data_IF_027181408713
#
_entry.id   IF_027181408713
#
_cell.length_a   1.000
_cell.length_b   1.000
_cell.length_c   1.000
_cell.angle_alpha   90.00
_cell.angle_beta   90.00
_cell.angle_gamma   90.00
#
_symmetry.space_group_name_H-M   'P 1'
#
loop_
_entity.id
_entity.type
_entity.pdbx_description
1 polymer ?
#
# COMPACT_ATOMS: atom_id res chain seq x y z
N UNK A 1 -23.44 2.38 -2.66
CA UNK A 1 -21.50 2.09 -2.08
C UNK A 1 -21.73 3.00 -1.56
N UNK A 2 -21.13 3.35 -0.25
CA UNK A 2 -20.92 4.70 0.38
C UNK A 2 -19.93 4.96 0.05
N UNK A 3 -19.62 6.52 -0.74
CA UNK A 3 -18.65 7.50 -0.24
C UNK A 3 -17.90 7.48 1.14
N UNK A 4 -16.73 6.75 1.31
CA UNK A 4 -16.62 6.61 2.67
C UNK A 4 -15.27 8.14 3.21
N UNK A 5 -15.96 8.75 4.01
CA UNK A 5 -14.49 9.85 4.74
C UNK A 5 -14.46 9.70 5.55
N UNK A 6 -13.12 9.61 6.13
CA UNK A 6 -12.56 9.56 7.42
C UNK A 6 -11.90 10.49 8.10
N UNK A 7 -11.83 10.88 8.81
CA UNK A 7 -11.17 12.55 9.91
C UNK A 7 -11.36 11.63 11.54
N UNK A 8 -9.74 11.79 11.76
CA UNK A 8 -9.69 11.44 12.81
C UNK A 8 -9.02 12.85 13.65
N UNK A 9 -9.21 13.00 14.75
CA UNK A 9 -8.85 13.91 15.89
C UNK A 9 -9.40 15.62 15.42
N UNK A 10 -10.93 15.45 14.70
CA UNK A 10 -11.55 16.83 15.20
C UNK A 10 -12.66 17.05 16.20
N UNK A 11 -13.33 17.49 17.53
CA UNK A 11 -14.15 17.67 18.14
C UNK A 11 -15.26 17.05 17.77
N UNK A 12 -15.90 16.06 18.90
CA UNK A 12 -16.59 15.36 18.77
C UNK A 12 -18.51 15.51 17.70
N UNK A 13 -18.50 17.19 18.29
CA UNK A 13 -19.57 17.40 17.06
C UNK A 13 -19.38 17.73 15.85
N UNK A 14 -18.22 18.22 15.25
CA UNK A 14 -17.76 18.26 14.44
C UNK A 14 -17.19 16.77 13.47
N UNK A 15 -16.92 15.47 14.23
CA UNK A 15 -17.01 14.44 13.35
C UNK A 15 -17.86 13.73 12.97
N UNK A 16 -19.04 13.90 13.81
CA UNK A 16 -20.53 13.77 13.89
C UNK A 16 -21.18 14.12 12.57
N UNK A 17 -21.28 15.73 12.39
CA UNK A 17 -21.73 16.26 11.11
C UNK A 17 -21.19 16.04 9.84
N UNK A 18 -19.51 15.56 9.63
CA UNK A 18 -19.14 15.33 8.76
C UNK A 18 -19.18 13.83 8.49
N UNK A 19 -19.83 13.29 9.19
CA UNK A 19 -20.04 11.77 8.41
C UNK A 19 -21.75 11.78 8.07
N UNK A 20 -22.62 12.97 8.73
CA UNK A 20 -23.76 12.57 8.15
C UNK A 20 -23.52 13.67 6.78
N UNK A 21 -22.49 14.83 6.48
CA UNK A 21 -22.53 15.06 5.19
C UNK A 21 -22.14 14.09 4.16
N UNK A 22 -20.71 13.21 4.43
CA UNK A 22 -20.39 12.03 3.79
C UNK A 22 -21.53 10.81 3.09
N UNK A 23 -22.74 10.75 4.19
CA UNK A 23 -23.74 10.36 4.11
C UNK A 23 -25.11 11.11 3.11
N UNK A 24 -24.46 12.07 2.87
CA UNK A 24 -25.73 13.17 2.22
C UNK A 24 -25.37 13.63 0.72
N UNK A 25 -24.33 13.61 0.98
CA UNK A 25 -23.58 14.02 -0.82
C UNK A 25 -23.59 12.39 -1.71
N UNK A 26 -24.80 12.80 -2.29
CA UNK A 26 -25.09 11.74 -2.89
C UNK A 26 -24.23 10.80 -3.77
N UNK A 27 -24.78 9.53 -4.36
CA UNK A 27 -23.94 8.72 -5.28
C UNK A 27 -23.23 9.40 -6.24
N UNK A 28 -23.55 10.42 -6.55
CA UNK A 28 -22.42 11.22 -7.56
C UNK A 28 -21.91 12.66 -6.91
N UNK A 29 -21.02 12.41 -6.53
CA UNK A 29 -20.37 13.95 -5.69
C UNK A 29 -20.19 14.87 -7.12
N UNK A 30 -20.65 15.74 -7.29
CA UNK A 30 -20.52 17.24 -8.13
C UNK A 30 -19.14 18.01 -7.62
N UNK A 31 -18.78 18.84 -8.83
CA UNK A 31 -17.82 19.94 -8.25
C UNK A 31 -18.58 20.54 -6.97
N UNK A 32 -20.10 20.52 -7.10
CA UNK A 32 -20.45 21.44 -6.03
C UNK A 32 -20.25 20.63 -4.20
N UNK A 33 -20.19 19.26 -4.41
CA UNK A 33 -19.88 18.57 -3.55
C UNK A 33 -18.73 18.60 -2.52
N UNK A 34 -17.86 18.70 -4.00
CA UNK A 34 -16.19 19.13 -3.78
C UNK A 34 -15.65 20.95 -2.84
N UNK A 35 -16.58 21.84 -3.48
CA UNK A 35 -16.36 22.98 -3.00
C UNK A 35 -16.55 22.91 -1.53
N UNK A 36 -17.69 22.01 -1.51
CA UNK A 36 -18.32 22.47 -0.20
C UNK A 36 -17.88 20.96 1.37
N UNK A 37 -17.12 20.33 0.42
CA UNK A 37 -15.99 19.51 1.62
C UNK A 37 -14.80 20.49 1.57
N UNK A 38 -14.23 20.83 0.53
CA UNK A 38 -12.84 21.74 0.52
C UNK A 38 -13.14 22.79 1.62
N UNK A 39 -14.36 23.55 1.41
CA UNK A 39 -14.52 24.81 2.56
C UNK A 39 -14.47 24.11 4.07
N UNK A 40 -15.06 23.17 4.16
CA UNK A 40 -15.49 22.31 5.35
C UNK A 40 -13.98 21.97 6.40
N UNK A 41 -13.17 21.16 4.73
CA UNK A 41 -11.88 21.10 5.42
C UNK A 41 -10.81 22.66 5.76
N UNK A 42 -11.09 23.60 5.15
CA UNK A 42 -10.88 24.44 5.16
C UNK A 42 -11.19 25.44 6.81
N UNK A 43 -12.07 24.89 7.37
CA UNK A 43 -12.38 25.31 8.46
C UNK A 43 -11.84 24.20 9.97
N UNK A 44 -11.05 23.44 9.55
CA UNK A 44 -10.64 21.90 10.31
C UNK A 44 -8.66 22.40 9.98
N UNK A 45 -8.62 23.33 10.88
CA UNK A 45 -6.80 23.89 11.07
C UNK A 45 -6.55 22.77 11.74
N UNK A 46 -6.69 21.89 12.71
CA UNK A 46 -5.88 20.69 13.31
C UNK A 46 -6.30 19.47 12.39
N UNK A 47 -6.39 19.42 11.17
CA UNK A 47 -6.58 18.45 10.62
C UNK A 47 -5.19 18.19 9.68
N UNK A 48 -4.64 16.42 10.53
CA UNK A 48 -3.42 15.96 10.35
C UNK A 48 -3.92 14.57 9.30
N UNK A 49 -4.47 13.95 9.24
CA UNK A 49 -4.98 13.44 8.46
C UNK A 49 -6.18 13.02 7.90
N UNK A 50 -5.73 13.02 6.48
CA UNK A 50 -6.87 13.16 5.18
C UNK A 50 -7.20 11.86 4.57
N UNK A 51 -8.43 11.27 4.40
CA UNK A 51 -8.30 9.99 3.64
C UNK A 51 -9.65 10.44 2.07
N UNK A 52 -9.00 10.54 1.02
CA UNK A 52 -10.04 10.10 -0.09
C UNK A 52 -10.35 9.10 -0.46
N UNK A 53 -11.56 8.58 -0.70
CA UNK A 53 -12.06 7.45 -1.44
C UNK A 53 -13.14 7.92 -1.97
N UNK A 54 -13.16 7.50 -3.28
CA UNK A 54 -14.61 7.74 -4.31
C UNK A 54 -14.54 6.80 -5.27
N UNK A 55 -15.37 6.07 -5.00
CA UNK A 55 -14.99 4.15 -5.96
C UNK A 55 -15.73 4.70 -6.86
N UNK A 56 -15.54 3.81 -8.15
CA UNK A 56 -16.24 4.23 -9.20
C UNK A 56 -17.70 3.58 -9.34
N UNK A 57 -18.64 4.31 -9.81
CA UNK A 57 -19.87 4.10 -9.67
C UNK A 57 -20.10 3.29 -11.05
N UNK A 58 -20.50 1.61 -11.24
CA UNK A 58 -20.93 1.35 -12.75
C UNK A 58 -22.18 1.64 -12.94
N UNK A 59 -21.65 2.69 -13.90
CA UNK A 59 -23.13 2.93 -14.81
C UNK A 59 -23.78 1.95 -15.76
N UNK A 60 -24.82 1.26 -15.53
CA UNK A 60 -24.79 0.50 -16.60
C UNK A 60 -25.83 0.77 -18.12
N UNK A 61 -25.41 0.72 -19.23
CA UNK A 61 -25.51 0.98 -20.22
C UNK A 61 -25.78 -0.46 -21.28
N UNK A 62 -27.02 -0.87 -20.62
CA UNK A 62 -27.80 -2.45 -22.03
C UNK A 62 -26.78 -2.94 -20.73
N UNK A 63 -25.82 -3.78 -21.90
CA UNK A 63 -25.03 -5.45 -21.20
C UNK A 63 -23.66 -4.69 -20.80
N UNK A 64 -23.12 -3.47 -21.22
CA UNK A 64 -22.21 -3.05 -20.61
C UNK A 64 -21.97 -1.68 -19.52
N UNK A 65 -20.96 -2.00 -18.19
CA UNK A 65 -20.78 -1.31 -17.39
C UNK A 65 -20.06 -0.28 -17.67
N UNK A 66 -20.09 0.91 -17.43
CA UNK A 66 -19.28 2.11 -18.18
C UNK A 66 -18.89 2.95 -16.44
N UNK A 67 -18.21 3.03 -16.25
CA UNK A 67 -17.47 3.27 -14.73
C UNK A 67 -17.29 4.93 -14.89
N UNK A 68 -17.43 5.90 -13.67
CA UNK A 68 -17.44 7.26 -13.95
C UNK A 68 -15.69 7.26 -14.31
N UNK A 69 -15.74 8.49 -14.61
CA UNK A 69 -14.11 8.96 -14.73
C UNK A 69 -13.77 9.63 -13.51
N UNK A 70 -12.41 9.45 -12.89
CA UNK A 70 -11.70 9.77 -11.59
C UNK A 70 -11.66 11.15 -11.71
N UNK A 71 -11.83 11.30 -10.25
CA UNK A 71 -11.83 12.57 -10.44
C UNK A 71 -10.19 13.33 -9.85
N UNK A 72 -10.15 14.40 -10.49
CA UNK A 72 -8.43 15.15 -10.25
C UNK A 72 -8.21 15.45 -8.70
N UNK A 73 -7.24 15.22 -7.98
CA UNK A 73 -6.64 15.13 -6.66
C UNK A 73 -7.04 16.80 -6.60
N UNK A 74 -6.27 18.22 -7.63
CA UNK A 74 -6.29 18.94 -7.52
C UNK A 74 -7.59 20.00 -7.49
N UNK A 75 -8.72 19.06 -7.94
CA UNK A 75 -9.98 19.80 -8.01
C UNK A 75 -10.62 19.98 -6.04
N UNK A 76 -10.55 18.88 -5.82
CA UNK A 76 -10.34 19.25 -4.10
C UNK A 76 -9.51 19.81 -3.57
N UNK A 77 -8.44 19.76 -4.12
CA UNK A 77 -7.34 21.07 -2.97
C UNK A 77 -7.65 22.52 -3.83
N UNK A 78 -7.96 22.49 -4.57
CA UNK A 78 -8.90 24.04 -5.60
C UNK A 78 -9.41 24.84 -4.27
N UNK A 79 -9.88 24.22 -3.67
CA UNK A 79 -10.79 25.01 -2.64
C UNK A 79 -9.74 25.22 -1.27
N UNK A 80 -8.94 24.71 -1.39
CA UNK A 80 -7.86 24.71 -0.24
C UNK A 80 -6.82 25.67 -0.41
N UNK A 81 -6.93 26.16 -1.46
CA UNK A 81 -6.11 26.89 -2.04
C UNK A 81 -6.38 28.64 -1.84
N UNK A 82 -7.33 28.81 -0.93
CA UNK A 82 -7.46 29.91 -0.74
C UNK A 82 -7.15 30.21 0.77
N UNK A 83 -6.63 29.09 1.45
CA UNK A 83 -6.53 28.91 2.89
C UNK A 83 -4.92 29.93 3.28
N UNK A 84 -5.13 31.06 4.35
CA UNK A 84 -3.65 31.57 4.40
C UNK A 84 -3.07 31.03 5.81
N UNK A 85 -3.45 29.92 5.86
CA UNK A 85 -2.46 28.71 6.78
C UNK A 85 -2.91 27.69 5.78
N UNK A 86 -1.50 27.12 5.67
CA UNK A 86 -2.06 25.72 5.17
C UNK A 86 -2.25 24.43 5.86
N UNK A 87 -3.02 23.68 5.63
CA UNK A 87 -2.92 22.52 5.84
C UNK A 87 -1.59 21.81 6.70
N UNK A 88 -1.39 21.50 7.92
CA UNK A 88 0.05 20.87 8.57
C UNK A 88 -0.37 19.21 8.05
N UNK A 89 -1.12 18.26 7.23
CA UNK A 89 -1.14 17.32 7.11
C UNK A 89 0.11 16.61 7.22
N UNK A 90 -0.56 15.18 8.16
CA UNK A 90 0.68 14.40 8.16
C UNK A 90 0.31 13.25 7.75
N UNK A 91 -0.52 12.85 7.47
CA UNK A 91 -1.02 11.45 6.35
C UNK A 91 -2.12 11.90 5.76
N UNK A 92 -2.24 11.64 4.20
CA UNK A 92 -2.71 11.50 3.02
C UNK A 92 -2.89 9.82 2.78
N UNK A 93 -3.84 9.86 2.93
CA UNK A 93 -4.82 8.30 2.24
C UNK A 93 -6.04 8.05 0.84
N UNK A 94 -5.11 8.19 -0.69
CA UNK A 94 -6.11 8.01 -0.96
C UNK A 94 -5.97 6.66 -1.68
N UNK A 95 -7.36 6.77 -1.89
CA UNK A 95 -8.14 5.20 -1.93
C UNK A 95 -9.07 5.50 -3.77
N UNK A 96 -9.38 4.36 -4.74
CA UNK A 96 -9.96 4.52 -5.44
C UNK A 96 -10.77 5.80 -6.02
N UNK A 97 -10.99 5.76 -7.15
CA UNK A 97 -11.57 6.93 -7.91
C UNK A 97 -10.77 8.36 -7.73
N UNK A 98 -10.07 8.50 -7.40
CA UNK A 98 -8.74 9.57 -7.40
C UNK A 98 -7.78 9.30 -8.40
N UNK A 99 -7.77 10.56 -9.52
CA UNK A 99 -6.67 10.64 -9.84
C UNK A 99 -5.48 11.57 -9.51
N UNK A 100 -4.22 11.20 -9.59
CA UNK A 100 -3.04 11.95 -8.92
C UNK A 100 -2.09 12.02 -9.79
N UNK A 101 -1.88 13.75 -9.82
CA UNK A 101 -1.02 13.80 -10.85
C UNK A 101 -0.04 14.37 -9.95
N UNK A 102 1.35 14.28 -10.81
CA UNK A 102 2.62 15.20 -9.97
C UNK A 102 2.67 16.66 -9.91
N UNK A 103 1.71 17.41 -10.53
CA UNK A 103 1.24 18.83 -10.92
C UNK A 103 0.39 18.71 -9.82
N UNK A 104 0.04 18.10 -9.36
CA UNK A 104 -1.42 18.58 -8.20
C UNK A 104 -0.65 18.63 -6.65
N UNK A 105 0.62 17.49 -6.93
CA UNK A 105 1.38 18.01 -5.52
C UNK A 105 2.46 19.48 -5.62
N UNK A 106 2.67 19.70 -6.52
CA UNK A 106 3.56 20.69 -7.04
C UNK A 106 2.55 21.77 -6.75
N UNK A 107 1.46 22.34 -6.98
CA UNK A 107 0.21 23.36 -6.91
C UNK A 107 -0.04 23.65 -5.23
N UNK A 108 0.02 22.41 -4.67
CA UNK A 108 -0.55 22.13 -3.04
C UNK A 108 0.69 21.53 -2.42
N UNK A 109 1.92 22.05 -2.76
CA UNK A 109 3.15 21.82 -1.71
C UNK A 109 3.08 22.37 -0.44
N UNK A 110 2.29 23.42 -0.32
CA UNK A 110 1.84 24.14 0.87
C UNK A 110 1.73 23.10 2.23
N UNK A 111 0.64 22.40 1.42
CA UNK A 111 -0.61 21.61 2.24
C UNK A 111 0.09 20.07 2.80
N UNK A 112 1.17 19.49 1.84
CA UNK A 112 1.87 18.58 2.05
C UNK A 112 3.49 18.81 2.69
N UNK A 113 4.16 19.57 3.31
CA UNK A 113 5.09 19.55 3.62
C UNK A 113 5.30 19.08 4.33
N UNK A 114 4.39 19.24 5.33
CA UNK A 114 4.80 18.19 7.19
C UNK A 114 4.01 16.71 6.87
N UNK A 115 3.96 16.04 5.53
CA UNK A 115 3.36 14.86 5.38
C UNK A 115 4.88 13.99 5.75
N UNK A 116 4.26 12.79 6.90
CA UNK A 116 4.61 11.98 7.26
C UNK A 116 4.39 10.24 6.44
N UNK A 117 2.88 10.12 6.10
CA UNK A 117 2.67 8.87 5.85
C UNK A 117 1.91 9.37 4.23
N UNK A 118 2.07 8.28 3.49
CA UNK A 118 1.49 8.52 2.07
C UNK A 118 0.63 7.09 2.03
N UNK A 119 0.00 7.30 1.50
CA UNK A 119 -0.68 5.85 1.22
C UNK A 119 -1.77 5.84 -0.39
N UNK A 120 -1.24 5.19 -1.69
CA UNK A 120 -1.74 5.79 -2.51
C UNK A 120 -2.57 3.93 -3.51
N UNK A 121 -3.80 3.88 -3.18
CA UNK A 121 -4.24 2.78 -3.02
C UNK A 121 -5.63 3.07 -4.47
N UNK A 122 -5.11 2.12 -5.91
CA UNK A 122 -5.31 2.35 -7.59
C UNK A 122 -6.40 0.95 -7.46
N UNK A 123 -7.02 0.96 -8.24
CA UNK A 123 -7.77 -0.18 -8.69
C UNK A 123 -6.74 -0.60 -10.00
N UNK A 124 -7.34 -2.29 -9.93
CA UNK A 124 -6.13 -2.97 -10.89
C UNK A 124 -6.68 -2.89 -12.24
N UNK A 125 -7.84 -2.45 -12.76
CA UNK A 125 -8.42 -2.36 -13.99
C UNK A 125 -8.25 -1.48 -14.81
N UNK A 126 -7.61 -0.45 -14.29
CA UNK A 126 -7.20 1.19 -14.84
C UNK A 126 -5.82 1.09 -15.30
N UNK A 127 -4.71 1.27 -15.84
CA UNK A 127 -3.22 1.41 -16.18
C UNK A 127 -3.27 3.06 -15.69
N UNK A 128 -4.22 3.58 -16.31
CA UNK A 128 -4.10 5.00 -16.00
C UNK A 128 -2.77 5.54 -14.78
N UNK A 129 -2.25 6.26 -14.60
CA UNK A 129 -1.45 6.89 -13.88
C UNK A 129 -0.25 6.28 -13.13
N UNK A 130 0.31 4.95 -13.23
CA UNK A 130 1.60 4.73 -12.66
C UNK A 130 2.51 5.63 -12.93
N UNK A 131 3.12 6.05 -14.05
CA UNK A 131 4.01 6.74 -13.82
C UNK A 131 3.80 7.97 -13.19
N UNK A 132 3.50 9.11 -13.56
CA UNK A 132 2.22 10.16 -12.59
C UNK A 132 2.58 9.74 -10.80
N UNK A 133 2.42 8.60 -10.39
CA UNK A 133 2.97 8.07 -9.34
C UNK A 133 4.18 7.83 -8.91
N UNK A 134 5.28 7.75 -10.02
CA UNK A 134 6.60 7.69 -9.35
C UNK A 134 7.52 9.22 -9.62
N UNK A 135 6.59 10.42 -11.01
CA UNK A 135 6.61 11.89 -10.53
C UNK A 135 6.15 12.18 -9.56
N UNK A 136 5.54 12.07 -8.23
CA UNK A 136 4.30 12.55 -7.56
C UNK A 136 5.88 12.72 -6.48
N UNK A 137 6.50 10.74 -5.90
CA UNK A 137 7.48 11.20 -5.30
C UNK A 137 8.69 11.69 -5.79
N UNK A 138 9.28 12.01 -7.33
CA UNK A 138 10.20 13.02 -7.56
C UNK A 138 10.01 14.65 -7.25
N UNK A 139 8.63 14.56 -7.28
CA UNK A 139 8.41 16.09 -6.82
C UNK A 139 8.20 16.29 -5.41
N UNK A 140 7.63 14.76 -4.27
CA UNK A 140 8.48 14.96 -2.91
C UNK A 140 9.92 14.91 -2.40
N UNK A 141 10.88 14.39 -3.26
CA UNK A 141 11.94 14.46 -3.44
C UNK A 141 12.53 15.97 -3.28
N UNK A 142 12.19 16.76 -4.41
CA UNK A 142 12.96 18.02 -4.81
C UNK A 142 12.10 19.39 -3.37
N UNK A 143 11.55 19.03 -3.13
CA UNK A 143 10.58 20.03 -1.83
C UNK A 143 10.76 19.16 -0.78
N UNK A 144 11.66 18.33 -0.75
CA UNK A 144 12.29 17.72 0.93
C UNK A 144 11.53 17.10 1.87
N UNK A 145 10.47 16.68 1.39
CA UNK A 145 8.93 16.27 2.00
C UNK A 145 9.57 14.31 2.41
N UNK A 146 10.12 14.27 3.28
CA UNK A 146 10.63 13.21 3.48
C UNK A 146 9.39 12.19 4.63
N UNK A 147 9.37 11.14 4.18
CA UNK A 147 7.96 10.39 4.65
C UNK A 147 8.44 9.11 5.77
N UNK A 148 7.59 8.82 6.78
CA UNK A 148 8.12 7.84 7.45
C UNK A 148 7.29 6.19 6.86
N UNK A 149 6.32 6.66 6.04
CA UNK A 149 5.38 5.97 6.04
C UNK A 149 4.87 5.88 4.40
N UNK A 150 5.34 4.47 3.84
CA UNK A 150 4.70 4.63 2.56
C UNK A 150 4.06 3.18 1.93
N UNK A 151 3.06 3.37 1.66
CA UNK A 151 1.71 2.47 1.23
C UNK A 151 1.13 2.31 -0.13
N UNK A 152 1.89 1.32 -1.34
CA UNK A 152 1.28 1.66 -2.87
C UNK A 152 0.69 -0.02 -3.00
N UNK A 153 -0.41 0.62 -4.06
CA UNK A 153 -0.95 -0.83 -4.87
C UNK A 153 -0.20 -1.36 -6.14
N UNK A 154 1.21 -0.60 -5.93
CA UNK A 154 1.92 -1.29 -7.11
C UNK A 154 3.42 -0.60 -7.42
N UNK A 155 4.28 -0.89 -7.95
CA UNK A 155 5.74 -0.30 -8.07
C UNK A 155 6.39 -0.21 -9.01
N UNK A 156 5.63 0.64 -9.61
CA UNK A 156 5.97 1.17 -11.21
C UNK A 156 6.19 2.48 -11.84
N UNK A 157 7.04 2.84 -10.87
CA UNK A 157 8.04 3.91 -11.43
C UNK A 157 9.20 4.19 -10.94
N UNK A 158 10.46 4.05 -11.01
CA UNK A 158 12.08 4.33 -10.74
C UNK A 158 12.01 5.92 -9.97
N UNK A 159 11.23 6.77 -10.07
CA UNK A 159 11.01 7.92 -8.90
C UNK A 159 10.59 7.53 -7.79
N UNK A 160 9.94 5.82 -7.47
CA UNK A 160 9.71 5.67 -5.60
C UNK A 160 11.24 5.03 -5.95
N UNK A 161 11.67 4.35 -6.21
CA UNK A 161 13.41 4.13 -5.77
C UNK A 161 14.28 4.87 -5.68
N UNK A 162 14.27 5.92 -6.68
CA UNK A 162 15.10 7.57 -6.68
C UNK A 162 15.18 7.85 -4.98
N UNK A 163 13.52 8.36 -4.72
CA UNK A 163 13.07 8.99 -3.81
C UNK A 163 13.06 8.14 -2.41
N UNK A 164 12.81 7.12 -2.13
CA UNK A 164 13.69 6.06 -1.27
C UNK A 164 15.28 6.07 -0.82
N UNK A 165 16.09 5.92 -2.04
CA UNK A 165 16.89 6.35 -2.02
C UNK A 165 17.89 7.46 -1.89
N UNK A 166 17.32 8.73 -1.49
CA UNK A 166 17.34 9.96 -1.50
C UNK A 166 17.67 10.35 0.56
N UNK A 167 16.94 9.81 1.04
CA UNK A 167 17.17 10.01 2.43
C UNK A 167 16.99 8.90 3.79
N UNK A 168 17.47 9.14 4.74
CA UNK A 168 17.19 8.02 5.58
C UNK A 168 16.00 8.35 6.85
N UNK A 169 15.63 7.44 7.78
CA UNK A 169 14.82 7.22 8.32
C UNK A 169 13.12 6.75 8.18
N UNK A 170 13.25 6.03 6.83
CA UNK A 170 11.70 5.09 6.58
C UNK A 170 11.42 4.33 7.81
N UNK A 171 9.90 4.54 7.62
CA UNK A 171 9.97 3.51 9.04
C UNK A 171 8.68 2.73 8.21
N UNK A 172 8.10 2.59 7.89
CA UNK A 172 7.50 1.45 7.25
C UNK A 172 7.53 1.59 5.87
N UNK A 173 7.19 0.43 4.40
CA UNK A 173 6.81 0.46 3.04
C UNK A 173 6.26 -1.02 3.56
N UNK A 174 4.73 -0.45 2.48
CA UNK A 174 4.16 -1.67 1.74
C UNK A 174 3.84 -1.63 0.65
N UNK A 175 3.91 -2.83 -0.36
CA UNK A 175 3.84 -2.83 -1.69
C UNK A 175 2.35 -3.92 -1.34
N UNK A 176 1.31 -3.56 -2.09
CA UNK A 176 0.84 -5.09 -2.61
C UNK A 176 0.44 -4.14 -3.93
N UNK A 177 0.38 -5.33 -4.53
CA UNK A 177 0.51 -5.54 -6.34
C UNK A 177 -0.59 -6.83 -6.40
N UNK A 178 -1.80 -6.89 -7.41
CA UNK A 178 -2.32 -7.82 -7.14
C UNK A 178 -3.00 -7.98 -8.78
N UNK A 179 -2.18 -6.85 -9.99
CA UNK A 179 -2.85 -6.85 -11.24
C UNK A 179 -1.73 -7.81 -12.64
N UNK A 180 -2.17 -8.06 -13.36
CA UNK A 180 -0.96 -8.39 -14.89
C UNK A 180 -0.40 -7.20 -15.02
N UNK A 181 0.11 -6.05 -14.01
CA UNK A 181 1.25 -5.08 -14.78
C UNK A 181 2.20 -5.71 -15.07
N UNK A 182 3.19 -5.82 -16.22
CA UNK A 182 4.31 -6.61 -17.03
C UNK A 182 5.31 -5.58 -16.28
N UNK A 183 5.56 -4.59 -15.60
CA UNK A 183 6.68 -3.70 -15.71
C UNK A 183 7.62 -3.95 -14.44
N UNK A 184 6.96 -4.82 -13.31
CA UNK A 184 7.94 -4.74 -12.14
C UNK A 184 9.03 -5.75 -11.98
N UNK A 185 10.05 -5.08 -13.40
CA UNK A 185 10.95 -5.75 -13.79
C UNK A 185 12.13 -5.88 -13.07
N UNK A 186 12.89 -6.86 -12.44
CA UNK A 186 13.92 -7.40 -11.50
C UNK A 186 14.84 -6.58 -10.77
N UNK A 187 15.31 -5.31 -11.96
CA UNK A 187 15.60 -4.23 -12.13
C UNK A 187 15.65 -3.13 -10.47
N UNK A 188 13.93 -2.98 -10.92
CA UNK A 188 13.14 -1.95 -9.99
C UNK A 188 13.60 -2.72 -8.44
N UNK A 189 12.99 -3.82 -8.46
CA UNK A 189 12.72 -4.73 -7.08
C UNK A 189 14.38 -5.12 -6.31
N UNK A 190 15.23 -5.24 -7.40
CA UNK A 190 16.55 -5.09 -6.88
C UNK A 190 16.90 -4.07 -6.31
N UNK A 191 17.00 -3.00 -7.03
CA UNK A 191 17.62 -1.61 -6.51
C UNK A 191 16.72 -1.03 -5.30
N UNK A 192 15.35 -1.64 -5.65
CA UNK A 192 14.31 -1.45 -4.12
C UNK A 192 14.92 -1.30 -2.99
N UNK A 193 15.47 -3.08 -3.04
CA UNK A 193 15.88 -3.33 -1.74
C UNK A 193 17.06 -3.30 -1.26
N UNK A 194 18.26 -2.70 -2.52
CA UNK A 194 19.43 -1.93 -2.23
C UNK A 194 18.99 -0.77 -1.21
N UNK A 195 17.72 0.13 -1.94
CA UNK A 195 17.78 1.41 -0.66
C UNK A 195 17.40 1.06 0.18
N UNK A 196 16.33 0.05 0.70
CA UNK A 196 15.90 -0.54 1.84
C UNK A 196 17.12 -0.70 2.95
N UNK A 197 18.51 -0.94 2.47
CA UNK A 197 19.26 -0.93 3.35
C UNK A 197 19.50 0.54 4.05
N UNK A 198 19.04 1.29 3.43
CA UNK A 198 19.52 3.07 3.94
C UNK A 198 18.81 3.43 5.47
N UNK A 199 17.57 2.35 4.84
CA UNK A 199 16.67 2.08 6.28
C UNK A 199 16.85 0.89 7.29
N UNK A 200 17.64 0.48 7.00
CA UNK A 200 17.87 -1.06 8.45
C UNK A 200 17.57 -0.59 9.96
N UNK A 201 18.24 1.07 10.73
CA UNK A 201 17.96 1.19 11.33
C UNK A 201 16.29 1.74 11.82
N UNK A 202 15.76 2.33 11.18
CA UNK A 202 14.72 2.89 11.19
C UNK A 202 13.36 2.32 10.80
N UNK A 203 13.30 1.59 9.96
CA UNK A 203 12.58 0.33 8.88
C UNK A 203 11.97 -0.33 10.28
N UNK A 204 10.54 -0.58 11.14
CA UNK A 204 10.02 -0.70 11.81
C UNK A 204 8.95 -1.99 11.00
N UNK A 205 8.49 -1.74 9.86
CA UNK A 205 7.28 -2.66 8.90
C UNK A 205 7.57 -2.59 7.65
N UNK A 206 7.78 -3.85 6.91
CA UNK A 206 7.93 -3.95 5.73
C UNK A 206 6.86 -5.06 5.31
N UNK A 207 6.39 -4.72 4.06
CA UNK A 207 4.93 -5.30 3.83
C UNK A 207 5.48 -5.65 1.67
N UNK A 208 5.45 -6.46 1.02
CA UNK A 208 5.65 -6.67 0.28
C UNK A 208 4.90 -7.99 -0.36
N UNK A 209 3.42 -7.83 -0.77
CA UNK A 209 2.44 -8.97 -1.51
C UNK A 209 2.67 -8.23 -2.92
N UNK A 210 3.22 -8.83 -3.65
CA UNK A 210 2.98 -9.21 -5.04
C UNK A 210 2.61 -10.20 -5.52
N UNK A 211 1.29 -10.56 -6.19
CA UNK A 211 0.56 -11.65 -6.40
C UNK A 211 1.05 -12.51 -7.42
N UNK A 212 1.76 -12.04 -8.50
CA UNK A 212 1.83 -12.34 -10.01
C UNK A 212 3.35 -12.25 -10.13
N UNK A 213 4.08 -12.26 -9.59
CA UNK A 213 5.88 -11.63 -9.59
C UNK A 213 6.36 -13.37 -9.62
N UNK A 214 6.04 -14.05 -10.86
CA UNK A 214 6.74 -15.52 -10.70
C UNK A 214 8.39 -15.29 -11.08
N UNK A 215 9.25 -14.53 -11.44
CA UNK A 215 10.87 -14.10 -12.03
C UNK A 215 11.82 -14.19 -10.35
N UNK A 216 10.96 -13.42 -9.82
CA UNK A 216 11.65 -11.88 -9.11
C UNK A 216 11.28 -11.97 -7.12
N UNK A 217 10.76 -13.41 -6.91
CA UNK A 217 10.79 -13.70 -5.35
C UNK A 217 12.23 -13.98 -4.87
N UNK A 218 13.20 -14.31 -5.43
CA UNK A 218 14.65 -14.98 -4.72
C UNK A 218 14.97 -13.84 -4.96
N UNK A 219 14.64 -12.37 -5.47
CA UNK A 219 15.49 -11.26 -5.26
C UNK A 219 15.22 -11.04 -3.46
N UNK A 220 13.54 -10.41 -3.18
CA UNK A 220 13.57 -10.30 -1.67
C UNK A 220 14.14 -11.18 -0.69
N UNK A 221 14.25 -12.48 -1.30
CA UNK A 221 14.86 -13.29 -0.40
C UNK A 221 16.18 -13.22 -0.15
N UNK A 222 17.13 -13.26 -1.78
CA UNK A 222 18.48 -13.12 -1.41
C UNK A 222 19.02 -12.24 -0.69
N UNK A 223 18.32 -11.10 -0.94
CA UNK A 223 18.66 -9.52 0.08
C UNK A 223 18.29 -9.99 1.47
N UNK A 224 17.12 -9.85 1.73
CA UNK A 224 16.68 -10.10 3.08
C UNK A 224 17.53 -11.07 3.71
N UNK A 225 17.84 -12.31 3.22
CA UNK A 225 19.45 -13.30 3.57
C UNK A 225 20.25 -12.96 3.99
N UNK A 226 20.48 -12.28 3.04
CA UNK A 226 22.18 -11.76 2.91
C UNK A 226 22.65 -10.46 3.92
N UNK A 227 21.10 -9.50 4.68
CA UNK A 227 21.03 -8.60 5.03
C UNK A 227 20.08 -8.36 6.71
N UNK A 228 19.71 -9.68 6.89
CA UNK A 228 18.70 -9.60 7.43
C UNK A 228 19.20 -9.05 9.37
N UNK A 229 20.00 -9.85 9.79
CA UNK A 229 20.72 -8.86 10.91
C UNK A 229 21.19 -7.84 11.39
N UNK A 230 21.36 -6.76 9.97
CA UNK A 230 21.02 -5.42 9.80
C UNK A 230 20.07 -4.63 9.89
N UNK A 231 18.76 -5.28 9.62
CA UNK A 231 17.29 -4.81 9.87
C UNK A 231 17.31 -4.47 11.46
N UNK A 232 18.14 -3.90 12.12
CA UNK A 232 17.93 -3.99 13.96
C UNK A 232 16.75 -3.35 14.21
N UNK A 233 15.61 -2.15 13.52
CA UNK A 233 14.43 -2.40 13.88
C UNK A 233 12.82 -3.08 13.10
N UNK A 234 13.47 -3.83 12.56
CA UNK A 234 12.50 -4.37 11.87
C UNK A 234 11.41 -5.35 12.78
N UNK A 235 9.99 -5.25 13.01
CA UNK A 235 9.35 -5.56 13.89
C UNK A 235 8.18 -6.76 13.05
N UNK A 236 7.51 -5.90 11.99
CA UNK A 236 6.71 -6.88 11.05
C UNK A 236 7.16 -7.18 9.58
N UNK A 237 7.21 -7.93 9.16
CA UNK A 237 7.38 -8.43 7.86
C UNK A 237 6.06 -9.61 7.29
N UNK A 238 5.52 -9.07 6.10
CA UNK A 238 4.53 -9.31 5.51
C UNK A 238 4.99 -9.76 3.93
N UNK A 239 5.12 -10.90 3.76
CA UNK A 239 5.25 -11.55 2.09
C UNK A 239 4.26 -12.03 1.64
N UNK A 240 4.07 -12.21 0.19
CA UNK A 240 3.66 -13.35 -0.33
C UNK A 240 5.07 -14.58 -1.13
N UNK A 241 4.58 -15.72 -1.00
CA UNK A 241 5.31 -16.55 -1.20
C UNK A 241 4.95 -17.18 -2.47
N UNK A 242 4.95 -17.74 -4.22
CA UNK A 242 5.35 -18.53 -4.37
C UNK A 242 4.93 -20.18 -4.50
N UNK A 243 3.96 -20.72 -4.49
CA UNK A 243 4.50 -22.11 -4.37
C UNK A 243 3.39 -22.63 -5.70
N UNK A 244 4.27 -23.45 -6.07
CA UNK A 244 4.43 -24.37 -7.42
C UNK A 244 3.25 -25.22 -7.05
N UNK A 245 2.38 -25.84 -8.27
CA UNK A 245 1.67 -27.02 -8.49
C UNK A 245 2.43 -28.58 -8.19
N UNK A 246 3.96 -28.24 -8.36
CA UNK A 246 4.74 -29.16 -7.96
C UNK A 246 4.97 -29.35 -6.25
N UNK A 247 5.10 -28.05 -5.63
CA UNK A 247 5.25 -28.52 -3.87
C UNK A 247 3.86 -28.83 -3.53
N UNK A 248 2.89 -28.28 -3.98
CA UNK A 248 1.09 -28.69 -3.45
C UNK A 248 1.06 -29.76 -3.50
N UNK A 249 1.70 -30.13 -4.37
CA UNK A 249 1.42 -32.08 -5.03
C UNK A 249 2.30 -32.85 -4.02
N UNK A 250 3.62 -32.31 -3.72
CA UNK A 250 4.67 -32.96 -3.06
C UNK A 250 4.68 -32.68 -1.63
N UNK A 251 3.64 -31.86 -1.36
CA UNK A 251 3.55 -30.79 0.46
C UNK A 251 5.03 -30.74 0.57
N UNK A 252 5.70 -29.91 -0.33
CA UNK A 252 6.64 -29.25 -0.80
C UNK A 252 6.67 -27.62 0.46
N UNK A 253 6.83 -27.98 1.40
CA UNK A 253 7.33 -26.77 2.26
C UNK A 253 8.44 -25.77 2.58
N UNK A 254 9.99 -26.14 1.82
CA UNK A 254 10.66 -25.94 1.78
C UNK A 254 10.85 -24.37 1.71
N UNK A 255 10.12 -23.58 0.57
CA UNK A 255 10.17 -22.36 0.46
C UNK A 255 9.66 -21.50 1.26
N UNK A 256 8.45 -22.13 2.48
CA UNK A 256 8.55 -21.48 3.22
C UNK A 256 9.41 -21.37 4.54
N UNK A 257 9.83 -22.69 4.90
CA UNK A 257 10.83 -23.07 5.78
C UNK A 257 12.01 -21.42 5.46
N UNK A 258 12.61 -21.63 4.02
CA UNK A 258 13.63 -20.45 4.20
C UNK A 258 13.34 -19.17 4.17
N UNK A 259 11.85 -18.82 4.46
CA UNK A 259 11.76 -17.65 4.85
C UNK A 259 11.31 -17.27 6.29
N UNK A 260 11.56 -18.51 6.94
CA UNK A 260 11.86 -18.94 8.21
C UNK A 260 12.91 -18.41 9.04
N UNK A 261 13.93 -18.95 8.57
CA UNK A 261 15.58 -19.05 8.53
C UNK A 261 15.57 -17.50 8.53
N UNK A 262 14.70 -16.75 7.27
CA UNK A 262 15.21 -15.50 7.27
C UNK A 262 14.87 -14.89 8.56
N UNK A 263 13.87 -15.02 8.11
CA UNK A 263 12.79 -14.40 9.82
C UNK A 263 13.58 -14.20 11.16
N UNK A 264 14.11 -15.50 11.20
CA UNK A 264 14.66 -15.84 12.68
C UNK A 264 16.00 -15.06 12.46
N UNK A 265 16.83 -14.31 11.71
CA UNK A 265 17.67 -14.02 11.83
C UNK A 265 17.46 -11.93 12.22
N UNK A 266 16.17 -11.73 11.91
CA UNK A 266 16.06 -9.98 12.58
C UNK A 266 15.66 -10.08 14.08
N UNK A 267 16.69 -9.12 14.60
CA UNK A 267 16.93 -9.18 16.27
C UNK A 267 15.57 -8.59 16.33
N UNK A 268 14.73 -7.72 15.72
CA UNK A 268 13.76 -7.03 16.40
C UNK A 268 12.24 -7.65 16.05
N UNK A 269 12.67 -8.70 15.41
CA UNK A 269 11.14 -9.35 14.62
C UNK A 269 10.35 -9.67 15.83
N UNK A 270 8.68 -9.42 14.98
CA UNK A 270 7.82 -9.88 16.37
C UNK A 270 6.69 -10.29 15.36
N UNK A 271 6.45 -10.10 14.20
CA UNK A 271 5.32 -10.42 13.56
C UNK A 271 5.81 -10.80 12.22
N UNK A 272 5.92 -12.16 11.27
CA UNK A 272 6.10 -12.45 10.24
C UNK A 272 4.47 -13.21 9.80
N UNK A 273 4.18 -12.46 8.66
CA UNK A 273 3.28 -12.87 7.96
C UNK A 273 3.42 -13.48 6.60
N UNK A 274 3.29 -14.41 6.03
CA UNK A 274 3.00 -15.52 5.03
C UNK A 274 2.16 -15.78 4.09
N UNK A 275 2.04 -15.05 2.68
CA UNK A 275 0.71 -15.49 1.98
C UNK A 275 1.24 -16.12 0.84
N UNK A 276 1.01 -17.61 0.77
CA UNK A 276 1.63 -18.40 -0.11
C UNK A 276 0.36 -18.33 -1.41
N UNK A 277 1.05 -17.67 -2.20
CA UNK A 277 -0.05 -17.41 -3.92
C UNK A 277 0.33 -18.56 -4.58
N UNK A 278 -0.60 -19.08 -5.72
CA UNK A 278 0.15 -19.59 -6.84
C UNK A 278 -0.22 -18.94 -7.95
N UNK A 279 0.17 -19.51 -9.43
CA UNK A 279 0.39 -18.61 -10.71
C UNK A 279 -0.88 -18.69 -11.48
N UNK A 280 -1.46 -19.73 -11.47
CA UNK A 280 -2.81 -19.96 -12.22
C UNK A 280 -4.41 -19.50 -11.62
N UNK A 281 -5.35 -19.59 -12.47
CA UNK A 281 -6.49 -19.25 -12.06
C UNK A 281 -7.24 -20.27 -11.02
N UNK A 282 -7.80 -19.32 -10.54
CA UNK A 282 -8.54 -19.90 -9.42
C UNK A 282 -9.87 -20.93 -9.29
N UNK A 283 -9.36 -22.37 -9.12
CA UNK A 283 -9.90 -23.35 -9.07
C UNK A 283 -9.96 -24.32 -7.81
N UNK A 284 -11.54 -24.31 -7.62
CA UNK A 284 -11.82 -25.19 -6.28
C UNK A 284 -11.04 -26.13 -5.76
N UNK A 285 -10.35 -26.70 -6.54
CA UNK A 285 -10.05 -27.87 -5.64
C UNK A 285 -8.52 -27.85 -5.61
N UNK A 286 -7.75 -26.29 -6.55
CA UNK A 286 -6.68 -26.05 -6.07
C UNK A 286 -6.26 -24.97 -4.66
N UNK A 287 -7.34 -24.26 -4.79
CA UNK A 287 -7.68 -23.57 -3.39
C UNK A 287 -7.75 -24.67 -2.20
N UNK A 288 -8.85 -25.79 -2.27
CA UNK A 288 -8.48 -26.71 -1.05
C UNK A 288 -6.40 -27.67 -0.91
N UNK A 289 -6.30 -27.58 -1.91
CA UNK A 289 -4.94 -28.04 -1.81
C UNK A 289 -3.91 -26.63 -1.41
N UNK A 290 -4.14 -25.41 -1.66
CA UNK A 290 -3.29 -24.70 -1.37
C UNK A 290 -3.53 -24.69 0.16
N UNK A 291 -5.18 -24.74 1.04
CA UNK A 291 -5.42 -24.41 2.57
C UNK A 291 -4.90 -25.87 2.79
N UNK A 292 -5.20 -27.73 2.83
CA UNK A 292 -4.32 -28.23 3.42
C UNK A 292 -2.64 -28.27 3.22
N UNK A 293 -1.77 -27.46 2.21
CA UNK A 293 -0.66 -27.24 2.04
C UNK A 293 -0.39 -26.22 3.37
N UNK A 294 -1.25 -25.25 3.42
CA UNK A 294 -0.99 -24.10 4.59
C UNK A 294 -1.12 -25.01 6.06
N UNK A 295 -2.12 -25.46 6.14
CA UNK A 295 -2.25 -26.24 7.85
C UNK A 295 -0.87 -27.32 7.88
N UNK A 296 -0.27 -27.89 6.29
CA UNK A 296 0.22 -28.66 7.35
C UNK A 296 1.41 -27.99 7.83
N UNK A 297 2.31 -27.14 6.58
CA UNK A 297 3.60 -26.32 7.06
C UNK A 297 3.37 -25.41 8.40
N UNK A 298 2.00 -24.93 8.30
CA UNK A 298 1.12 -24.19 9.98
C UNK A 298 1.97 -25.32 11.15
N UNK A 299 1.20 -26.35 11.02
CA UNK A 299 1.97 -27.37 11.93
C UNK A 299 2.87 -28.15 12.52
N UNK A 300 3.53 -28.36 11.02
CA UNK A 300 5.05 -28.34 11.74
C UNK A 300 5.88 -27.16 11.91
N UNK A 301 5.70 -25.81 11.89
CA UNK A 301 6.27 -24.55 12.54
C UNK A 301 5.63 -25.03 13.65
N UNK A 302 4.46 -25.43 13.96
CA UNK A 302 4.37 -25.06 15.48
C UNK A 302 4.81 -26.82 16.23
N UNK A 303 5.32 -27.62 15.73
CA UNK A 303 5.71 -28.71 16.33
C UNK A 303 7.24 -28.59 16.65
N UNK A 304 7.99 -27.14 16.00
CA UNK A 304 9.40 -26.78 15.80
C UNK A 304 9.95 -26.05 17.05
N UNK A 305 8.55 -25.53 17.56
CA UNK A 305 8.75 -24.26 18.80
C UNK A 305 10.06 -23.43 19.43
N UNK A 306 10.72 -23.52 18.11
CA UNK A 306 12.06 -22.55 18.12
C UNK A 306 11.61 -20.60 17.95
N UNK A 307 10.67 -20.33 18.06
CA UNK A 307 10.06 -18.93 17.65
C UNK A 307 9.88 -18.21 18.61
N UNK A 308 10.62 -16.84 18.43
CA UNK A 308 10.16 -16.18 19.75
C UNK A 308 8.97 -14.67 18.69
N UNK A 309 9.12 -15.00 18.04
CA UNK A 309 7.77 -13.89 17.26
C UNK A 309 6.51 -14.91 16.64
N UNK A 310 5.52 -13.89 16.67
CA UNK A 310 3.88 -14.61 15.73
C UNK A 310 4.31 -14.88 14.69
N UNK A 311 3.74 -15.69 13.56
CA UNK A 311 3.55 -16.60 12.28
C UNK A 311 1.98 -16.64 12.13
N UNK A 312 1.65 -16.04 10.94
CA UNK A 312 0.47 -16.27 10.84
C UNK A 312 0.38 -16.39 8.99
N UNK A 313 0.27 -17.39 8.75
CA UNK A 313 0.16 -17.99 7.73
C UNK A 313 -1.59 -17.65 7.25
N UNK A 314 -1.66 -16.86 6.25
CA UNK A 314 -3.30 -16.05 6.23
C UNK A 314 -3.75 -17.11 5.27
N UNK A 315 -5.12 -16.95 5.23
CA UNK A 315 -6.36 -17.45 4.94
C UNK A 315 -7.12 -15.79 3.97
N UNK A 316 -6.97 -16.50 2.86
CA UNK A 316 -7.78 -15.39 1.90
C UNK A 316 -8.86 -16.15 2.27
N UNK A 317 -10.42 -15.77 3.04
CA UNK A 317 -11.52 -16.00 2.55
C UNK A 317 -12.13 -15.53 1.56
N UNK A 318 -12.21 -16.74 0.93
CA UNK A 318 -12.76 -16.59 -0.91
C UNK A 318 -13.60 -15.28 -1.17
N UNK A 319 -13.16 -14.66 -1.96
CA UNK A 319 -13.52 -13.58 -2.27
C UNK A 319 -14.64 -14.22 -3.39
#
# INVERSE_FOLDING_TARGET
>A
MFHSWSFEDSKDDQVDWMNNLARNIGTHPTLTDFAEVADLIARCHDLKRLTLHFPPEPIRYGSRFVYTEPQALAEFFRGLSFLEVPLRLQRLLIVEGILVRAEDFVSQKRHFRFLEDLTIRLEHERPYNLEEIGRVFVTLRHEEVHLKHIALTNLHPPGIVEYISSYSGLAGLSIESHGDHRDDSSFLIHNLFISLKLHRSSLTSLSFLVGRISPYLEIPRSHLSENAESFSALKDLKIEVHTSDEDLRRKDANHLFAWLEIALRFPALRSLTIYPVHEEPYDQDKAKRIWRFRKHAAQDFRRRQEYTFDIYIYQDALL
#
